data_IF_233601076645
#
_entry.id   IF_233601076645
#
_cell.length_a   1.000
_cell.length_b   1.000
_cell.length_c   1.000
_cell.angle_alpha   90.00
_cell.angle_beta   90.00
_cell.angle_gamma   90.00
#
_symmetry.space_group_name_H-M   'P 1'
#
loop_
_entity.id
_entity.type
_entity.pdbx_description
1 polymer ?
#
# COMPACT_ATOMS: atom_id res chain seq x y z
N UNK A 1 -4.72 -8.04 7.42
CA UNK A 1 -4.02 -6.79 7.47
C UNK A 1 -2.71 -7.73 6.59
N UNK A 2 -2.24 -8.53 7.65
CA UNK A 2 -1.40 -9.26 6.54
C UNK A 2 -1.62 -10.21 5.71
N UNK A 3 -2.45 -11.02 5.21
CA UNK A 3 -3.07 -11.46 4.19
C UNK A 3 -3.38 -10.51 3.05
N UNK A 4 -3.79 -9.43 3.30
CA UNK A 4 -4.05 -8.17 2.36
C UNK A 4 -2.60 -8.08 2.18
N UNK A 5 -1.43 -7.94 2.77
CA UNK A 5 0.10 -7.43 2.20
C UNK A 5 0.70 -8.46 1.27
N UNK A 6 0.46 -9.97 1.79
CA UNK A 6 0.55 -10.71 1.24
C UNK A 6 0.17 -11.37 -0.20
N UNK A 7 -1.22 -11.26 -0.60
CA UNK A 7 -1.76 -10.70 -1.90
C UNK A 7 -1.21 -10.11 -2.52
N UNK A 8 -0.84 -8.98 -2.24
CA UNK A 8 -0.80 -7.54 -2.92
C UNK A 8 0.74 -8.05 -2.85
N UNK A 9 1.55 -8.99 -2.51
CA UNK A 9 2.95 -8.75 -2.69
C UNK A 9 2.97 -10.28 -3.96
N UNK A 10 2.26 -10.84 -3.83
CA UNK A 10 1.97 -12.29 -4.85
C UNK A 10 1.74 -11.54 -6.15
N UNK A 11 0.65 -10.58 -6.23
CA UNK A 11 0.45 -9.57 -7.86
C UNK A 11 1.42 -8.98 -7.91
N UNK A 12 2.46 -8.19 -7.34
CA UNK A 12 3.14 -7.89 -7.69
C UNK A 12 2.93 -6.10 -7.85
N UNK A 13 1.80 -5.86 -6.60
CA UNK A 13 1.21 -4.61 -6.59
C UNK A 13 2.03 -3.60 -5.90
N UNK A 14 2.70 -4.90 -4.78
CA UNK A 14 3.83 -3.68 -3.86
C UNK A 14 5.19 -4.60 -4.09
N UNK A 15 6.58 -3.73 -3.39
CA UNK A 15 7.71 -4.46 -3.21
C UNK A 15 7.83 -5.89 -2.70
N UNK A 16 8.52 -6.50 -2.97
CA UNK A 16 8.67 -7.68 -1.93
C UNK A 16 9.19 -7.60 -0.74
N UNK A 17 9.78 -6.36 -0.56
CA UNK A 17 10.36 -5.95 1.24
C UNK A 17 9.21 -4.72 1.74
N UNK A 18 7.90 -4.83 0.80
CA UNK A 18 7.05 -3.83 1.65
C UNK A 18 6.62 -4.27 2.72
N UNK A 19 6.28 -3.43 3.98
CA UNK A 19 5.99 -3.59 5.04
C UNK A 19 4.47 -2.76 5.37
N UNK A 20 4.11 -3.04 6.34
CA UNK A 20 2.78 -2.36 6.45
C UNK A 20 3.43 -1.17 7.57
N UNK A 21 2.54 0.04 7.23
CA UNK A 21 2.67 1.22 8.13
C UNK A 21 1.48 1.82 8.71
N UNK A 22 1.58 2.67 9.67
CA UNK A 22 0.71 2.99 10.55
C UNK A 22 0.15 4.37 10.13
N UNK A 23 -0.67 5.10 9.86
CA UNK A 23 -1.06 6.53 9.68
C UNK A 23 -1.86 7.10 10.40
N UNK A 24 -1.94 7.99 10.98
CA UNK A 24 -3.88 8.32 11.76
C UNK A 24 -3.86 7.72 12.05
N UNK A 25 -3.04 6.28 12.94
CA UNK A 25 -3.66 5.03 13.91
C UNK A 25 -4.08 4.13 12.78
N UNK A 26 -4.19 4.19 11.37
CA UNK A 26 -4.60 3.49 10.52
C UNK A 26 -3.85 2.59 10.04
N UNK A 27 -3.83 1.11 9.90
CA UNK A 27 -2.65 0.27 9.30
C UNK A 27 -3.09 0.54 7.45
N UNK A 28 -1.66 0.75 6.78
CA UNK A 28 -1.71 1.14 5.66
C UNK A 28 -0.40 0.24 4.77
N UNK A 29 -0.69 0.42 3.79
CA UNK A 29 0.38 -0.55 2.13
C UNK A 29 1.00 0.18 1.34
N UNK A 30 2.28 0.35 1.51
CA UNK A 30 3.04 1.10 0.36
C UNK A 30 2.86 0.54 -0.84
N UNK A 31 2.26 1.51 -1.56
CA UNK A 31 2.26 0.77 -3.25
C UNK A 31 2.19 2.12 -3.98
N UNK A 32 3.18 1.06 -5.00
CA UNK A 32 3.72 2.05 -5.82
C UNK A 32 2.42 2.81 -6.66
N UNK A 33 3.22 4.37 -7.14
CA UNK A 33 1.91 5.30 -8.30
C UNK A 33 1.47 4.32 -9.04
N UNK A 34 2.16 3.44 -9.84
CA UNK A 34 1.49 2.73 -10.68
C UNK A 34 0.72 1.47 -10.88
N UNK A 35 0.72 1.22 -9.23
CA UNK A 35 -0.16 0.12 -9.09
C UNK A 35 -1.58 0.44 -8.13
N UNK A 36 -1.40 1.54 -8.04
CA UNK A 36 -2.41 2.18 -6.71
C UNK A 36 -3.85 1.61 -6.69
N UNK A 37 -3.82 1.73 -8.18
CA UNK A 37 -5.62 1.19 -8.87
C UNK A 37 -6.29 -0.17 -8.50
N UNK A 38 -4.92 -0.85 -8.44
CA UNK A 38 -5.32 -2.34 -8.47
C UNK A 38 -5.25 -3.19 -7.05
N UNK A 39 -5.16 -2.25 -6.10
CA UNK A 39 -5.63 -2.71 -4.48
C UNK A 39 -6.54 -1.58 -4.21
N UNK A 40 -7.68 -2.41 -3.67
CA UNK A 40 -9.19 -1.44 -3.22
C UNK A 40 -8.45 -0.79 -2.36
N UNK A 41 -8.84 0.25 -1.76
CA UNK A 41 -8.81 1.05 -0.23
C UNK A 41 -8.98 2.63 -0.63
N UNK A 42 -8.85 3.61 0.71
CA UNK A 42 -8.60 5.00 0.84
C UNK A 42 -6.99 5.17 0.74
N UNK A 43 -6.57 5.91 -0.28
CA UNK A 43 -5.25 6.75 -0.26
C UNK A 43 -5.25 7.60 1.19
N UNK A 44 -4.30 7.30 1.64
CA UNK A 44 -3.97 8.63 3.24
C UNK A 44 -3.06 9.22 2.96
N UNK A 45 -2.33 8.74 2.72
CA UNK A 45 -0.46 9.72 2.01
C UNK A 45 -0.30 8.83 0.96
N UNK A 46 1.19 10.29 0.96
CA UNK A 46 1.92 9.92 -0.97
C UNK A 46 3.25 10.26 -0.26
N UNK A 47 4.35 9.41 -0.81
CA UNK A 47 5.83 9.67 -0.42
C UNK A 47 6.01 10.81 -1.17
N UNK A 48 7.49 11.65 -0.59
CA UNK A 48 7.62 13.20 -1.10
C UNK A 48 8.37 13.16 -2.42
N UNK A 49 8.35 12.22 -3.18
CA UNK A 49 8.45 12.16 -4.40
C UNK A 49 7.48 11.76 -5.55
N UNK A 50 6.24 11.62 -4.64
CA UNK A 50 4.60 11.40 -5.17
C UNK A 50 4.93 9.49 -5.76
N UNK A 51 6.16 8.63 -5.59
CA UNK A 51 6.04 7.45 -6.35
C UNK A 51 5.14 6.60 -5.45
N UNK A 52 5.13 6.37 -4.36
CA UNK A 52 4.57 5.57 -3.28
C UNK A 52 3.21 5.89 -2.47
N UNK A 53 1.92 5.56 -3.04
CA UNK A 53 1.34 5.82 -1.93
C UNK A 53 0.51 5.34 -1.05
N UNK A 54 0.15 5.54 0.09
CA UNK A 54 -0.21 4.88 1.47
C UNK A 54 -1.60 4.32 1.49
N UNK A 55 -2.12 3.32 1.21
CA UNK A 55 -3.03 2.55 1.06
C UNK A 55 -3.60 1.96 2.41
N UNK A 56 -5.08 2.44 2.66
CA UNK A 56 -5.46 1.66 3.50
C UNK A 56 -6.66 0.67 3.22
N UNK A 57 -6.69 -0.28 2.95
CA UNK A 57 -7.62 -1.73 2.39
C UNK A 57 -8.58 -1.62 2.82
N UNK A 58 -9.50 -1.83 2.12
CA UNK A 58 -10.91 -1.94 2.05
C UNK A 58 -11.26 -3.33 2.95
#
# INVERSE_FOLDING_TARGET
MQAVLSAAKGAGIVDADAQISIRDGKAVIPVSAGNKRKLNGFIHDESATGKTFYVEPV
#
